data_IF_500254057501
#
_entry.id   IF_500254057501
#
_cell.length_a   1.000
_cell.length_b   1.000
_cell.length_c   1.000
_cell.angle_alpha   90.00
_cell.angle_beta   90.00
_cell.angle_gamma   90.00
#
_symmetry.space_group_name_H-M   'P 1'
#
loop_
_entity.id
_entity.type
_entity.pdbx_description
1 polymer ?
#
# COMPACT_ATOMS: atom_id res chain seq x y z
N UNK A 1 11.54 -19.33 -9.37
CA UNK A 1 10.18 -18.42 -9.00
C UNK A 1 9.39 -17.41 -9.71
N UNK A 2 8.17 -17.71 -9.59
CA UNK A 2 7.65 -16.49 -10.83
C UNK A 2 7.32 -15.58 -10.62
N UNK A 3 7.88 -14.48 -11.41
CA UNK A 3 7.95 -12.90 -11.10
C UNK A 3 6.62 -12.40 -10.65
N UNK A 4 5.24 -12.87 -11.07
CA UNK A 4 4.30 -12.25 -10.74
C UNK A 4 4.02 -12.76 -8.89
N UNK A 5 4.68 -13.77 -8.24
CA UNK A 5 5.28 -13.98 -7.04
C UNK A 5 5.97 -13.03 -5.96
N UNK A 6 6.70 -12.68 -7.25
CA UNK A 6 8.02 -11.86 -6.55
C UNK A 6 7.60 -10.40 -6.31
N UNK A 7 6.77 -9.72 -7.54
CA UNK A 7 6.09 -8.55 -7.48
C UNK A 7 4.98 -8.36 -6.23
N UNK A 8 4.07 -9.67 -6.22
CA UNK A 8 2.63 -9.94 -5.03
C UNK A 8 3.61 -9.58 -3.91
N UNK A 9 4.93 -10.55 -3.43
CA UNK A 9 5.81 -10.21 -1.98
C UNK A 9 6.47 -8.86 -1.67
N UNK A 10 6.91 -8.19 -3.12
CA UNK A 10 7.00 -6.92 -2.73
C UNK A 10 6.51 -5.50 -2.25
N UNK A 11 5.29 -5.94 -3.24
CA UNK A 11 3.58 -5.42 -2.63
C UNK A 11 4.03 -5.16 -1.26
N UNK A 12 2.83 -6.34 -0.82
CA UNK A 12 2.86 -6.87 0.70
C UNK A 12 4.42 -6.68 1.41
N UNK A 13 5.59 -6.81 1.72
CA UNK A 13 7.01 -6.38 1.83
C UNK A 13 6.52 -4.70 2.42
N UNK A 14 6.67 -4.01 1.16
CA UNK A 14 6.29 -2.38 0.92
C UNK A 14 5.27 -1.88 1.94
N UNK A 15 4.35 -2.59 2.03
CA UNK A 15 2.95 -2.10 2.67
C UNK A 15 2.93 -2.37 3.51
N UNK A 16 3.48 -3.75 4.29
CA UNK A 16 3.41 -3.89 5.81
C UNK A 16 4.71 -2.72 6.49
N UNK A 17 5.50 -2.86 5.70
CA UNK A 17 6.69 -1.77 6.45
C UNK A 17 5.93 -0.55 6.74
N UNK A 18 5.32 0.17 5.96
CA UNK A 18 4.53 1.00 6.05
C UNK A 18 3.42 1.06 7.07
N UNK A 19 2.81 0.44 7.28
CA UNK A 19 1.81 -0.06 7.85
C UNK A 19 2.29 -0.14 9.64
N UNK A 20 3.52 -0.61 9.31
CA UNK A 20 3.89 -1.06 11.04
C UNK A 20 4.34 0.08 11.30
N UNK A 21 5.23 0.88 10.83
CA UNK A 21 5.86 1.99 11.27
C UNK A 21 5.10 3.45 11.21
N UNK A 22 3.73 3.00 10.54
CA UNK A 22 3.20 3.89 10.62
C UNK A 22 1.46 3.81 12.03
N UNK A 23 1.45 3.11 12.82
CA UNK A 23 0.80 2.31 13.77
C UNK A 23 1.01 3.17 14.51
N UNK A 24 1.86 3.30 15.17
CA UNK A 24 2.20 4.83 16.39
C UNK A 24 1.71 6.07 16.07
N UNK A 25 1.97 6.95 14.81
CA UNK A 25 1.76 8.03 14.62
C UNK A 25 0.12 8.27 14.39
N UNK A 26 -0.40 7.38 13.91
CA UNK A 26 -1.83 7.51 12.91
C UNK A 26 -2.83 6.37 13.47
N UNK A 27 -2.45 5.55 14.31
CA UNK A 27 -3.24 4.75 15.56
C UNK A 27 -3.43 5.23 16.67
N UNK A 28 -2.08 5.13 17.49
CA UNK A 28 -2.08 5.40 18.78
C UNK A 28 -2.32 6.53 19.09
N UNK A 29 -1.65 7.34 18.10
CA UNK A 29 -1.23 9.13 18.64
C UNK A 29 -0.46 9.52 19.06
N UNK A 30 0.85 8.30 19.23
CA UNK A 30 1.80 8.93 19.81
C UNK A 30 3.20 8.73 19.04
N UNK A 31 4.23 9.84 19.65
CA UNK A 31 5.26 9.68 18.65
C UNK A 31 5.90 8.70 18.64
N UNK A 32 6.64 8.46 17.02
CA UNK A 32 7.20 7.36 16.68
C UNK A 32 8.61 6.78 17.12
N UNK A 33 8.72 5.99 17.65
CA UNK A 33 9.22 5.00 18.52
C UNK A 33 11.06 5.05 17.74
N UNK A 34 10.83 4.73 16.51
CA UNK A 34 11.89 4.60 15.51
C UNK A 34 12.43 5.69 15.18
N UNK A 35 13.29 6.48 15.35
CA UNK A 35 14.15 7.52 14.88
C UNK A 35 13.77 7.04 12.98
N UNK A 36 13.39 8.63 12.27
CA UNK A 36 13.29 8.40 10.66
C UNK A 36 12.69 7.36 10.16
N UNK A 37 11.40 7.22 11.05
CA UNK A 37 10.29 6.68 10.71
C UNK A 37 9.39 6.99 9.49
N UNK A 38 9.35 8.52 9.70
CA UNK A 38 8.84 9.27 7.94
C UNK A 38 10.18 9.32 7.02
N UNK A 39 10.89 8.96 6.92
CA UNK A 39 12.18 8.80 6.39
C UNK A 39 11.61 7.24 5.79
N UNK A 40 11.39 6.45 6.10
CA UNK A 40 11.48 4.74 5.95
C UNK A 40 9.77 4.94 5.56
N UNK A 41 8.69 5.82 5.88
CA UNK A 41 7.33 5.85 4.74
C UNK A 41 7.59 6.21 3.37
N UNK A 42 8.73 7.41 3.26
CA UNK A 42 9.11 7.60 2.10
C UNK A 42 9.63 7.09 1.12
N UNK A 43 10.60 6.36 1.44
CA UNK A 43 11.39 5.80 0.62
C UNK A 43 10.16 3.99 0.52
N UNK A 44 9.44 3.78 1.09
CA UNK A 44 8.93 2.83 1.08
C UNK A 44 7.84 2.96 0.23
N UNK A 45 7.04 4.01 0.27
CA UNK A 45 5.88 4.28 -0.58
C UNK A 45 6.32 4.35 -2.10
N UNK A 46 7.61 5.19 -2.13
CA UNK A 46 8.06 5.24 -3.75
C UNK A 46 8.12 3.98 -4.13
N UNK A 47 8.64 2.74 -3.20
CA UNK A 47 9.24 1.62 -3.72
C UNK A 47 7.72 0.99 -4.10
N UNK A 48 6.69 0.92 -3.51
CA UNK A 48 5.50 0.76 -3.20
C UNK A 48 4.92 1.12 -3.94
N UNK A 49 5.12 2.37 -4.64
CA UNK A 49 4.31 2.86 -5.46
C UNK A 49 5.33 2.48 -7.34
N UNK A 50 6.45 2.24 -7.51
CA UNK A 50 6.88 2.06 -8.29
C UNK A 50 6.65 0.30 -8.55
N UNK A 51 7.01 -0.75 -7.65
CA UNK A 51 5.97 -1.66 -7.64
C UNK A 51 4.07 -1.88 -8.02
N UNK A 52 3.55 -1.03 -7.85
CA UNK A 52 2.14 -0.96 -7.93
C UNK A 52 1.62 -0.70 -9.00
N UNK A 53 3.04 0.34 -10.15
CA UNK A 53 2.61 0.51 -11.44
C UNK A 53 3.73 -0.75 -12.55
N UNK A 54 4.66 -1.54 -11.84
CA UNK A 54 5.31 -2.34 -12.27
C UNK A 54 4.21 -3.70 -12.48
N UNK A 55 3.13 -4.18 -11.36
CA UNK A 55 2.44 -4.92 -11.11
C UNK A 55 1.49 -4.80 -12.06
N UNK A 56 0.25 -3.62 -12.52
CA UNK A 56 -0.51 -2.79 -13.17
C UNK A 56 -0.17 -3.47 -14.57
N UNK A 57 1.26 -3.10 -14.69
CA UNK A 57 1.49 -3.13 -16.03
C UNK A 57 2.09 -4.83 -16.40
N UNK A 58 2.57 -5.17 -15.86
CA UNK A 58 2.82 -6.73 -16.17
C UNK A 58 1.22 -7.39 -16.14
N UNK A 59 0.78 -7.31 -15.24
CA UNK A 59 -0.56 -8.00 -15.21
C UNK A 59 -1.50 -7.60 -16.70
N UNK A 60 -1.81 -6.72 -17.06
CA UNK A 60 -2.06 -6.08 -18.23
C UNK A 60 -1.28 -6.61 -19.72
N UNK A 61 0.02 -6.58 -19.67
CA UNK A 61 0.81 -6.73 -20.49
C UNK A 61 1.04 -8.17 -20.97
N UNK A 62 0.51 -9.26 -19.86
CA UNK A 62 0.49 -10.58 -19.70
C UNK A 62 -0.86 -11.77 -19.56
N UNK A 63 -2.25 -10.49 -19.58
CA UNK A 63 -3.03 -11.42 -19.13
C UNK A 63 -3.34 -11.82 -17.80
N UNK A 64 -2.55 -11.32 -16.92
CA UNK A 64 -2.49 -12.35 -15.97
C UNK A 64 -3.62 -12.37 -15.27
N UNK A 65 -4.61 -11.53 -15.06
CA UNK A 65 -5.97 -11.01 -14.80
C UNK A 65 -6.78 -12.34 -14.71
N UNK A 66 -6.36 -13.31 -16.30
CA UNK A 66 -7.45 -14.36 -16.51
C UNK A 66 -6.96 -15.29 -15.61
N UNK A 67 -6.19 -15.81 -15.15
CA UNK A 67 -5.65 -16.81 -14.10
C UNK A 67 -6.71 -16.71 -12.97
N UNK A 68 -7.10 -15.56 -12.49
CA UNK A 68 -7.95 -15.28 -11.46
C UNK A 68 -9.21 -15.48 -11.77
N UNK A 69 -9.83 -16.51 -10.74
CA UNK A 69 -11.36 -16.35 -10.56
C UNK A 69 -12.37 -16.52 -9.30
N UNK A 70 -13.56 -15.88 -8.94
CA UNK A 70 -14.11 -15.78 -8.33
C UNK A 70 -13.59 -15.62 -7.28
N UNK A 71 -13.23 -16.15 -5.76
CA UNK A 71 -12.55 -15.16 -4.82
C UNK A 71 -11.30 -14.63 -4.92
N UNK A 72 -10.61 -15.35 -5.62
CA UNK A 72 -9.05 -14.68 -5.92
C UNK A 72 -9.03 -13.47 -6.54
N UNK A 73 -9.71 -13.38 -7.93
CA UNK A 73 -10.15 -12.35 -8.66
C UNK A 73 -10.73 -10.98 -7.15
N UNK A 74 -11.24 -11.28 -6.72
CA UNK A 74 -11.89 -10.32 -5.96
C UNK A 74 -11.22 -9.93 -4.31
N UNK A 75 -10.16 -11.07 -4.36
CA UNK A 75 -8.41 -10.64 -2.93
C UNK A 75 -7.74 -9.77 -3.95
N UNK A 76 -7.74 -10.05 -5.35
CA UNK A 76 -6.53 -9.66 -6.23
C UNK A 76 -6.86 -8.03 -6.18
N UNK A 77 -8.27 -7.69 -6.89
CA UNK A 77 -8.98 -6.69 -7.01
C UNK A 77 -9.02 -5.46 -5.38
N UNK A 78 -9.24 -6.35 -4.55
CA UNK A 78 -10.09 -5.67 -3.36
C UNK A 78 -8.11 -5.35 -2.64
N UNK A 79 -7.13 -6.18 -2.64
CA UNK A 79 -5.98 -5.79 -2.06
C UNK A 79 -4.84 -4.84 -2.88
N UNK A 80 -5.04 -4.91 -4.27
CA UNK A 80 -5.10 -3.80 -5.05
C UNK A 80 -5.46 -2.53 -4.98
N UNK A 81 -6.57 -2.49 -4.58
CA UNK A 81 -7.19 -0.86 -4.54
C UNK A 81 -7.23 -0.60 -3.02
N UNK A 82 -6.83 -1.31 -1.91
CA UNK A 82 -5.69 -1.10 -0.65
C UNK A 82 -4.75 -0.59 -0.87
N UNK A 83 -3.88 -0.88 -1.61
CA UNK A 83 -2.57 -0.25 -2.09
C UNK A 83 -3.00 1.51 -2.32
N UNK A 84 -3.90 0.89 -3.38
CA UNK A 84 -3.80 2.64 -4.58
C UNK A 84 -4.66 3.16 -3.09
N UNK A 85 -5.43 3.24 -2.40
CA UNK A 85 -5.43 4.15 -1.39
C UNK A 85 -4.82 4.59 -0.55
N UNK A 86 -3.88 3.35 -0.08
CA UNK A 86 -2.62 4.00 1.01
C UNK A 86 -1.79 4.68 0.26
N UNK A 87 -1.66 4.37 -1.30
CA UNK A 87 -0.64 5.17 -2.30
C UNK A 87 -0.93 6.91 -1.92
N UNK A 88 -2.09 6.82 -2.22
CA UNK A 88 -3.40 8.19 -2.29
C UNK A 88 -2.91 8.87 -1.27
N UNK A 89 -4.14 8.13 0.19
CA UNK A 89 -3.55 9.06 1.22
C UNK A 89 -2.22 9.50 1.65
N UNK A 90 -1.23 8.59 1.02
CA UNK A 90 0.34 9.07 1.90
C UNK A 90 0.97 9.73 1.19
N UNK A 91 0.32 10.16 -0.33
CA UNK A 91 1.17 11.47 -1.14
C UNK A 91 0.14 12.72 -0.72
N UNK A 92 -0.87 12.75 -0.69
CA UNK A 92 -1.91 13.95 0.47
C UNK A 92 -0.79 14.05 1.21
N UNK A 93 -0.79 12.91 2.44
CA UNK A 93 -0.09 13.36 3.90
C UNK A 93 1.27 13.91 3.84
N UNK A 94 2.30 13.33 2.77
CA UNK A 94 3.69 13.89 1.98
C UNK A 94 3.68 15.10 2.14
N UNK A 95 2.56 15.39 0.78
CA UNK A 95 2.79 16.71 0.20
C UNK A 95 2.52 18.02 1.67
N UNK A 96 2.14 17.73 2.35
CA UNK A 96 1.48 18.44 3.83
C UNK A 96 2.66 18.93 5.10
N UNK A 97 2.56 17.50 5.04
CA UNK A 97 3.36 17.45 6.23
C UNK A 97 5.14 17.99 6.51
N UNK A 98 5.20 18.45 5.19
CA UNK A 98 6.81 18.72 4.84
C UNK A 98 7.46 17.56 4.58
N UNK A 99 6.78 16.64 4.44
CA UNK A 99 7.74 15.29 3.94
C UNK A 99 7.85 14.92 2.35
N UNK A 100 7.60 15.83 1.66
CA UNK A 100 7.82 15.83 0.23
C UNK A 100 9.07 17.19 0.17
N UNK A 101 9.33 17.33 -0.74
CA UNK A 101 10.44 18.66 -0.78
C UNK A 101 9.58 20.00 -1.58
N UNK A 102 8.27 19.26 -1.63
CA UNK A 102 7.44 20.74 -2.36
C UNK A 102 5.85 20.82 -1.60
N UNK A 103 5.97 21.17 -0.06
CA UNK A 103 5.04 21.53 0.67
C UNK A 103 4.44 22.59 0.03
N UNK A 104 2.78 22.23 0.26
CA UNK A 104 1.84 23.17 -0.18
C UNK A 104 1.20 22.94 0.77
N UNK A 105 0.97 24.71 1.04
CA UNK A 105 0.25 24.45 2.87
C UNK A 105 -1.30 24.25 1.62
N UNK A 106 -2.22 22.95 2.00
CA UNK A 106 -3.57 22.41 1.79
C UNK A 106 -4.43 23.45 3.10
N UNK A 107 -5.56 24.08 2.31
CA UNK A 107 -6.84 24.81 3.34
C UNK A 107 -6.91 23.72 4.62
N UNK A 108 -6.85 24.08 5.93
CA UNK A 108 -7.58 23.74 7.08
C UNK A 108 -8.43 22.53 7.55
N UNK A 109 -9.02 22.77 6.17
CA UNK A 109 -10.87 21.89 5.85
C UNK A 109 -10.34 20.36 5.68
N UNK A 110 -8.74 20.89 4.55
CA UNK A 110 -8.91 19.48 4.04
C UNK A 110 -7.75 18.41 4.97
N UNK A 111 -6.99 19.40 5.91
CA UNK A 111 -6.05 18.76 6.93
C UNK A 111 -6.57 17.92 7.74
N UNK A 112 -7.71 18.44 8.69
CA UNK A 112 -8.70 17.65 9.80
C UNK A 112 -9.03 16.10 9.23
N UNK A 113 -9.71 16.27 8.02
CA UNK A 113 -10.13 15.21 7.20
C UNK A 113 -8.79 14.28 6.74
N UNK A 114 -7.49 14.17 6.69
CA UNK A 114 -6.53 14.16 5.94
C UNK A 114 -6.12 12.79 6.92
N UNK A 115 -5.91 13.19 8.30
CA UNK A 115 -5.60 12.58 9.69
C UNK A 115 -6.86 11.26 9.60
N UNK A 116 -7.60 11.27 9.50
CA UNK A 116 -8.74 9.97 9.88
C UNK A 116 -8.69 9.44 8.54
N UNK A 117 -8.53 9.94 7.67
CA UNK A 117 -8.39 9.15 6.24
C UNK A 117 -7.91 8.59 5.50
N UNK A 118 -5.99 8.67 6.56
CA UNK A 118 -4.87 7.87 6.30
C UNK A 118 -5.24 6.78 7.66
N UNK A 119 -5.52 7.12 8.99
CA UNK A 119 -5.93 6.14 9.71
C UNK A 119 -6.70 4.55 9.18
N UNK A 120 -7.78 4.89 8.39
CA UNK A 120 -8.63 4.42 8.01
C UNK A 120 -7.99 3.78 6.30
N UNK A 121 -7.22 4.10 5.41
CA UNK A 121 -6.30 3.33 4.96
C UNK A 121 -5.38 2.72 5.39
N UNK A 122 -5.13 2.72 6.30
CA UNK A 122 -4.04 1.88 7.25
C UNK A 122 -4.66 0.62 7.56
N UNK A 123 -5.88 0.49 8.20
CA UNK A 123 -6.61 -0.41 8.51
C UNK A 123 -6.99 -1.12 7.25
N UNK A 124 -7.56 -0.88 6.48
CA UNK A 124 -7.69 -1.17 4.82
C UNK A 124 -6.12 -2.08 4.26
N UNK A 125 -5.28 -1.13 4.20
CA UNK A 125 -4.08 -2.04 3.56
C UNK A 125 -3.66 -3.62 4.73
N UNK A 126 -3.98 -3.15 5.95
CA UNK A 126 -3.98 -4.10 6.58
C UNK A 126 -4.69 -5.25 6.06
N UNK A 127 -6.48 -5.21 5.90
CA UNK A 127 -6.93 -5.85 5.78
C UNK A 127 -6.82 -6.70 3.65
N UNK A 128 -5.89 -5.52 3.14
CA UNK A 128 -5.23 -6.11 1.46
C UNK A 128 -3.95 -6.51 1.66
N UNK A 129 -3.43 -6.63 2.65
CA UNK A 129 -2.25 -7.50 2.90
C UNK A 129 -2.64 -8.76 2.95
N UNK A 130 -3.52 -8.99 3.94
CA UNK A 130 -3.86 -10.65 3.91
C UNK A 130 -5.00 -11.52 3.01
N UNK A 131 -5.46 -10.44 1.91
CA UNK A 131 -5.92 -10.75 1.01
C UNK A 131 -4.33 -11.00 0.05
N UNK A 132 -3.90 -9.95 -0.29
CA UNK A 132 -2.89 -10.50 -0.97
C UNK A 132 -2.32 -11.78 -0.66
N UNK A 133 -1.97 -11.84 0.35
CA UNK A 133 -1.30 -12.97 1.16
C UNK A 133 -1.75 -14.57 1.06
N UNK A 134 -3.44 -14.20 0.80
CA UNK A 134 -4.26 -15.68 0.48
C UNK A 134 -4.30 -15.76 -0.80
N UNK A 135 -3.31 -15.13 -1.81
CA UNK A 135 -3.06 -15.66 -2.94
C UNK A 135 -1.75 -16.51 -2.95
N UNK A 136 -1.10 -16.10 -2.55
CA UNK A 136 0.25 -16.73 -2.57
C UNK A 136 0.20 -18.12 -1.89
N UNK A 137 -0.98 -18.35 -0.83
CA UNK A 137 -0.68 -19.21 -0.27
C UNK A 137 -1.82 -20.35 -1.14
N UNK A 138 -2.72 -19.98 -1.73
CA UNK A 138 -3.33 -20.61 -2.39
C UNK A 138 -3.07 -21.43 -3.78
N UNK A 139 -2.92 -22.99 -3.49
CA UNK A 139 -2.19 -23.39 -4.24
C UNK A 139 -2.57 -23.74 -5.93
N UNK A 140 -3.46 -22.71 -6.03
CA UNK A 140 -4.27 -22.57 -7.74
C UNK A 140 -3.52 -21.77 -8.00
N UNK A 141 -3.62 -20.13 -7.48
CA UNK A 141 -2.26 -19.20 -8.13
C UNK A 141 -1.12 -19.42 -8.05
N UNK A 142 -0.10 -20.73 -7.34
CA UNK A 142 1.19 -21.26 -7.55
C UNK A 142 1.94 -21.54 -8.41
N UNK A 143 0.48 -22.44 -9.70
CA UNK A 143 0.87 -23.24 -10.25
C UNK A 143 0.60 -22.55 -11.82
N UNK A 144 -0.18 -21.42 -12.10
CA UNK A 144 -0.51 -20.78 -13.51
C UNK A 144 0.09 -19.80 -13.67
#
# INVERSE_FOLDING_TARGET
MDLNKILLWGLIISTAVIVIVSIQPYILGTEPSVPGTGTIVKVFSIILGVMFVIMIVYVNKNKTLKKYKGMDLLAYALGMLSIAFLLFTGLLVGNYSGFLPVSVDLPLLIDQILIPLRTISIYFAIAGILMLLSLLISKKASEA
#
